data_IF_285302123518
#
_entry.id   IF_285302123518
#
_cell.length_a   1.000
_cell.length_b   1.000
_cell.length_c   1.000
_cell.angle_alpha   90.00
_cell.angle_beta   90.00
_cell.angle_gamma   90.00
#
_symmetry.space_group_name_H-M   'P 1'
#
loop_
_entity.id
_entity.type
_entity.pdbx_description
1 polymer ?
#
# COMPACT_ATOMS: atom_id res chain seq x y z
N UNK A 1 -4.71 -8.33 15.66
CA UNK A 1 -3.82 -9.53 14.97
C UNK A 1 -2.49 -8.60 14.77
N UNK A 2 -1.28 -9.10 14.58
CA UNK A 2 -0.11 -8.59 14.11
C UNK A 2 0.64 -9.60 13.02
N UNK A 3 1.10 -9.20 12.08
CA UNK A 3 1.72 -10.12 11.17
C UNK A 3 3.51 -9.78 11.63
N UNK A 4 4.27 -9.99 12.30
CA UNK A 4 5.25 -9.90 12.16
C UNK A 4 6.38 -9.63 11.23
N UNK A 5 5.95 -10.25 10.05
CA UNK A 5 6.88 -10.43 8.79
C UNK A 5 6.12 -11.13 7.07
N UNK A 6 6.73 -10.10 6.52
CA UNK A 6 6.04 -9.86 5.11
C UNK A 6 7.06 -9.37 4.30
N UNK A 7 6.91 -10.02 2.97
CA UNK A 7 7.62 -9.07 2.14
C UNK A 7 7.99 -9.94 0.77
N UNK A 8 8.19 -9.08 0.17
CA UNK A 8 8.66 -9.82 -1.43
C UNK A 8 10.33 -8.85 -2.17
N UNK A 9 10.98 -9.68 -2.83
CA UNK A 9 12.19 -9.36 -3.55
C UNK A 9 12.31 -8.75 -4.37
N UNK A 10 13.28 -8.01 -4.87
CA UNK A 10 13.40 -6.98 -6.11
C UNK A 10 14.78 -8.13 -6.64
N UNK A 11 15.41 -8.86 -6.36
CA UNK A 11 16.53 -9.69 -6.20
C UNK A 11 15.67 -11.69 -6.52
N UNK A 12 16.71 -12.07 -6.41
CA UNK A 12 16.56 -13.71 -6.11
C UNK A 12 15.90 -14.31 -7.56
N UNK A 13 15.68 -15.15 -7.51
CA UNK A 13 14.74 -15.94 -8.72
C UNK A 13 13.52 -15.87 -9.20
N UNK A 14 13.03 -15.26 -8.55
CA UNK A 14 11.47 -14.25 -9.18
C UNK A 14 11.77 -12.54 -8.84
N UNK A 15 12.42 -12.39 -9.45
CA UNK A 15 12.63 -10.52 -8.77
C UNK A 15 11.24 -9.84 -9.05
N UNK A 16 10.81 -8.79 -8.12
CA UNK A 16 9.49 -8.18 -8.89
C UNK A 16 10.50 -7.01 -9.15
N UNK A 17 10.19 -6.36 -9.87
CA UNK A 17 10.33 -4.27 -10.07
C UNK A 17 9.84 -3.72 -8.86
N UNK A 18 11.02 -2.91 -8.39
CA UNK A 18 10.47 -1.99 -7.50
C UNK A 18 8.54 -1.09 -7.09
N UNK A 19 8.94 -0.90 -8.66
CA UNK A 19 7.52 -0.37 -8.52
C UNK A 19 6.07 -1.75 -8.20
N UNK A 20 6.27 -2.54 -8.66
CA UNK A 20 5.79 -3.72 -8.47
C UNK A 20 5.96 -3.85 -6.46
N UNK A 21 6.76 -3.61 -6.40
CA UNK A 21 7.30 -4.17 -4.92
C UNK A 21 6.68 -3.31 -3.44
N UNK A 22 6.55 -1.79 -4.50
CA UNK A 22 6.05 -0.70 -3.42
C UNK A 22 4.27 -0.91 -3.83
N UNK A 23 3.90 -1.06 -4.76
CA UNK A 23 2.30 -1.52 -4.97
C UNK A 23 1.78 -2.24 -4.16
N UNK A 24 2.26 -3.70 -4.15
CA UNK A 24 2.25 -5.00 -3.29
C UNK A 24 2.02 -4.66 -2.10
N UNK A 25 3.25 -4.02 -1.53
CA UNK A 25 3.15 -3.40 0.39
C UNK A 25 1.87 -2.50 0.71
N UNK A 26 1.51 -1.77 -0.17
CA UNK A 26 0.28 -0.41 -0.47
C UNK A 26 -1.00 -1.17 -0.19
N UNK A 27 -0.95 -2.54 -1.25
CA UNK A 27 -2.18 -3.18 -1.08
C UNK A 27 -2.35 -3.83 0.15
N UNK A 28 -0.65 -4.36 0.42
CA UNK A 28 -1.03 -5.40 1.74
C UNK A 28 -1.53 -4.54 3.00
N UNK A 29 -0.59 -3.37 3.20
CA UNK A 29 -1.41 -2.37 4.17
C UNK A 29 -2.49 -2.20 4.51
N UNK A 30 -3.06 -1.89 3.14
CA UNK A 30 -4.81 -1.81 3.29
C UNK A 30 -5.72 -3.36 3.89
N UNK A 31 -5.16 -4.03 2.75
CA UNK A 31 -5.51 -5.68 3.07
C UNK A 31 -5.53 -5.82 4.80
N UNK A 32 -4.33 -6.03 5.14
CA UNK A 32 -4.08 -6.31 6.52
C UNK A 32 -5.27 -5.28 7.16
N UNK A 33 -5.67 -4.32 7.11
CA UNK A 33 -5.81 -2.96 8.22
C UNK A 33 -7.67 -3.52 7.94
N UNK A 34 -7.75 -3.48 6.81
CA UNK A 34 -9.61 -3.82 6.35
C UNK A 34 -10.10 -5.10 7.22
N UNK A 35 -9.38 -6.10 7.32
CA UNK A 35 -9.03 -7.53 8.36
C UNK A 35 -9.04 -7.37 9.40
N UNK A 36 -8.20 -6.14 10.32
CA UNK A 36 -8.37 -5.98 11.32
C UNK A 36 -7.08 -6.29 11.93
N UNK A 37 -6.26 -6.35 11.38
CA UNK A 37 -4.56 -6.15 11.97
C UNK A 37 -4.34 -5.34 12.70
N UNK A 38 -3.93 -5.23 13.63
CA UNK A 38 -3.26 -4.11 14.00
C UNK A 38 -2.05 -3.29 14.07
N UNK A 39 -1.24 -4.02 13.59
CA UNK A 39 0.52 -3.58 12.85
C UNK A 39 0.99 -4.87 12.16
N UNK A 40 1.48 -4.31 11.05
CA UNK A 40 2.08 -5.00 9.99
C UNK A 40 3.63 -4.32 9.76
N UNK A 41 4.62 -5.47 9.79
CA UNK A 41 5.92 -5.69 9.38
C UNK A 41 5.97 -6.13 8.53
N UNK A 42 6.74 -5.11 7.95
CA UNK A 42 7.45 -5.49 6.39
C UNK A 42 9.24 -5.82 6.77
N UNK A 43 9.68 -6.98 5.93
CA UNK A 43 10.77 -7.05 5.88
C UNK A 43 11.02 -6.80 4.30
N UNK A 44 12.06 -5.94 4.44
CA UNK A 44 12.92 -5.04 5.63
C UNK A 44 12.85 -4.27 5.13
N UNK A 45 13.91 -3.27 5.96
CA UNK A 45 14.74 -2.02 5.83
C UNK A 45 15.58 -1.68 4.72
N UNK A 46 16.71 -2.70 5.08
CA UNK A 46 17.67 -2.14 3.98
C UNK A 46 17.86 -3.83 3.20
N UNK A 47 18.02 -4.36 2.00
CA UNK A 47 18.53 -5.55 1.12
C UNK A 47 19.56 -5.78 1.58
N UNK A 48 19.80 -7.70 1.80
CA UNK A 48 20.52 -8.33 2.27
C UNK A 48 21.14 -8.04 3.76
N UNK A 49 20.36 -7.65 4.43
CA UNK A 49 20.55 -7.94 5.61
C UNK A 49 20.18 -9.30 6.40
N UNK A 50 20.86 -9.91 7.68
CA UNK A 50 19.63 -10.92 8.51
C UNK A 50 19.44 -11.94 7.55
N UNK A 51 20.37 -12.16 6.59
CA UNK A 51 20.10 -13.14 5.66
C UNK A 51 19.33 -13.09 4.25
N UNK A 52 19.12 -12.00 3.81
CA UNK A 52 18.54 -11.71 2.98
C UNK A 52 18.82 -11.86 1.32
N UNK A 53 19.04 -12.57 0.70
CA UNK A 53 19.32 -12.91 -0.96
C UNK A 53 18.67 -12.45 -1.88
N UNK A 54 17.58 -12.07 -1.54
CA UNK A 54 15.85 -11.73 -2.43
C UNK A 54 15.98 -10.15 -2.60
N UNK A 55 16.97 -8.79 -1.95
CA UNK A 55 16.74 -8.05 -2.24
C UNK A 55 15.03 -7.43 -1.56
N UNK A 56 14.87 -8.34 -0.27
CA UNK A 56 13.31 -7.97 0.16
C UNK A 56 13.56 -6.18 1.28
N UNK A 57 14.29 -5.27 0.86
CA UNK A 57 14.44 -4.43 1.62
C UNK A 57 13.45 -3.38 0.91
N UNK A 58 13.32 -2.41 1.57
CA UNK A 58 12.78 -0.65 1.26
C UNK A 58 13.75 0.31 0.55
N UNK A 59 14.75 0.27 1.34
CA UNK A 59 15.96 0.53 1.10
C UNK A 59 17.01 -0.37 0.09
N UNK A 60 18.01 -0.31 -0.81
CA UNK A 60 19.14 -1.18 -1.28
C UNK A 60 20.46 -0.96 0.05
N UNK A 61 20.68 -1.78 -0.99
CA UNK A 61 22.05 -1.79 0.10
C UNK A 61 23.36 -0.86 0.02
N UNK A 62 23.12 0.30 -0.71
CA UNK A 62 24.24 1.67 -0.46
C UNK A 62 23.22 2.63 0.24
N UNK A 63 22.16 2.00 1.00
CA UNK A 63 21.02 3.17 1.36
C UNK A 63 20.37 3.92 0.82
N UNK A 64 20.42 3.88 -0.28
CA UNK A 64 19.47 4.78 -1.56
C UNK A 64 17.90 3.90 -0.94
N UNK A 65 16.87 4.66 -1.22
CA UNK A 65 15.77 4.28 -1.38
C UNK A 65 15.02 4.03 -2.21
N UNK A 66 14.92 2.76 -2.42
CA UNK A 66 13.78 2.01 -3.18
C UNK A 66 12.39 2.87 -3.67
N UNK A 67 11.75 2.77 -4.70
CA UNK A 67 10.37 3.14 -4.79
C UNK A 67 9.60 2.79 -3.72
N UNK A 68 9.68 1.82 -3.39
CA UNK A 68 8.97 1.20 -1.99
C UNK A 68 9.05 2.23 -0.90
N UNK A 69 9.94 2.71 -0.72
CA UNK A 69 10.30 3.58 0.38
C UNK A 69 9.21 4.55 0.31
N UNK A 70 9.41 5.47 -1.09
CA UNK A 70 8.87 6.99 -1.56
C UNK A 70 7.40 6.51 -1.15
N UNK A 71 6.66 5.39 -1.72
CA UNK A 71 5.19 4.57 -1.74
C UNK A 71 4.79 4.79 -0.52
N UNK A 72 5.59 4.33 0.51
CA UNK A 72 5.44 3.77 2.03
C UNK A 72 5.40 5.63 2.78
N UNK A 73 6.15 6.32 2.09
CA UNK A 73 6.19 7.54 2.52
C UNK A 73 5.02 8.28 2.39
N UNK A 74 4.59 8.48 1.02
CA UNK A 74 3.62 9.08 0.66
C UNK A 74 2.11 9.15 1.19
N UNK A 75 2.13 7.16 1.43
CA UNK A 75 1.23 6.34 1.94
C UNK A 75 0.79 7.34 3.13
N UNK A 76 1.85 7.03 4.39
CA UNK A 76 2.00 7.43 5.71
C UNK A 76 1.76 8.94 5.56
N UNK A 77 2.00 9.64 4.90
CA UNK A 77 1.69 10.95 5.21
C UNK A 77 0.02 11.46 4.70
N UNK A 78 -0.33 10.99 3.58
CA UNK A 78 -1.89 10.90 3.63
C UNK A 78 -2.08 10.46 4.66
N UNK A 79 -2.42 9.43 5.09
CA UNK A 79 -3.14 8.82 6.09
C UNK A 79 -3.24 9.27 7.81
N UNK A 80 -1.67 10.24 7.96
CA UNK A 80 -1.16 10.71 8.78
C UNK A 80 -2.48 11.76 9.73
N UNK A 81 -3.01 10.98 11.11
CA UNK A 81 -4.12 11.57 12.29
C UNK A 81 -3.61 11.16 13.37
N UNK A 82 -3.18 12.12 14.03
CA UNK A 82 -2.63 11.80 15.56
C UNK A 82 -3.85 11.98 16.58
N UNK A 83 -5.35 12.39 16.04
CA UNK A 83 -6.55 12.27 16.52
C UNK A 83 -7.14 11.35 16.21
N UNK A 84 -7.44 10.27 17.50
CA UNK A 84 -8.73 9.24 17.32
C UNK A 84 -10.01 10.09 17.53
N UNK A 85 -11.16 9.99 16.84
CA UNK A 85 -12.28 10.27 17.46
C UNK A 85 -13.78 8.97 16.66
N UNK A 86 -14.67 8.80 16.42
CA UNK A 86 -15.93 8.73 16.13
C UNK A 86 -15.43 8.67 14.83
N UNK A 87 -15.64 7.97 13.91
CA UNK A 87 -16.16 7.98 12.30
C UNK A 87 -17.77 8.12 12.10
N UNK A 88 -18.14 8.66 11.53
CA UNK A 88 -19.03 8.79 10.61
C UNK A 88 -19.25 7.90 9.04
N UNK A 89 -20.53 7.57 8.66
CA UNK A 89 -20.49 7.19 7.54
C UNK A 89 -20.78 7.74 6.46
N UNK A 90 -20.45 7.33 4.96
CA UNK A 90 -20.70 7.87 4.16
C UNK A 90 -21.42 6.67 2.43
N UNK A 91 -22.51 7.10 2.20
CA UNK A 91 -22.68 6.14 1.08
C UNK A 91 -21.82 6.18 -0.37
N UNK A 92 -21.71 5.98 -0.85
CA UNK A 92 -20.74 5.33 -1.97
C UNK A 92 -21.57 3.84 -2.62
N UNK A 93 -20.72 3.99 -4.29
CA UNK A 93 -20.88 2.52 -4.76
C UNK A 93 -19.81 2.84 -5.63
N UNK A 94 -19.13 1.58 -6.23
CA UNK A 94 -18.21 1.58 -7.32
C UNK A 94 -18.63 0.81 -8.48
N UNK A 95 -19.44 1.70 -9.44
CA UNK A 95 -19.94 0.93 -10.63
C UNK A 95 -18.94 0.12 -11.19
N UNK A 96 -19.75 -1.37 -11.10
CA UNK A 96 -18.91 -1.96 -12.42
C UNK A 96 -17.49 -3.06 -11.72
N UNK A 97 -17.70 -3.05 -10.07
CA UNK A 97 -16.77 -3.83 -8.98
C UNK A 97 -16.37 -5.28 -9.64
N UNK A 98 -15.03 -5.68 -9.95
CA UNK A 98 -15.15 -6.63 -10.41
C UNK A 98 -14.45 -7.33 -8.84
N UNK A 99 -14.37 -8.95 -8.78
CA UNK A 99 -14.48 -9.68 -7.98
C UNK A 99 -12.94 -9.20 -7.32
N UNK A 100 -12.02 -8.78 -7.94
CA UNK A 100 -10.48 -8.74 -7.85
C UNK A 100 -9.90 -6.97 -7.23
N UNK A 101 -11.44 -5.96 -7.07
CA UNK A 101 -11.50 -5.03 -6.99
C UNK A 101 -11.83 -5.07 -5.20
N UNK A 102 -10.96 -4.01 -4.88
CA UNK A 102 -11.36 -3.84 -2.57
C UNK A 102 -11.52 -2.08 -2.61
N UNK A 103 -11.99 -2.35 -1.57
CA UNK A 103 -12.46 -0.79 -1.29
C UNK A 103 -12.05 -0.50 0.30
N UNK A 104 -11.70 0.81 1.02
CA UNK A 104 -11.97 0.80 2.27
C UNK A 104 -12.07 2.46 2.26
N UNK A 105 -13.13 2.72 3.18
CA UNK A 105 -13.86 3.69 3.67
C UNK A 105 -13.01 4.62 4.88
N UNK A 106 -12.59 5.25 4.67
CA UNK A 106 -11.58 6.04 5.75
C UNK A 106 -12.60 6.92 6.06
N UNK A 107 -12.02 8.12 7.58
CA UNK A 107 -12.28 9.22 8.05
C UNK A 107 -11.44 9.72 9.04
N UNK A 108 -10.61 11.00 8.79
CA UNK A 108 -10.06 11.53 9.34
C UNK A 108 -10.33 12.36 10.26
N UNK A 109 -9.80 12.92 11.13
CA UNK A 109 -10.25 13.14 12.38
C UNK A 109 -10.76 15.19 12.51
N UNK A 110 -10.21 15.52 11.30
CA UNK A 110 -11.13 16.72 11.04
C UNK A 110 -12.28 16.68 9.93
N UNK A 111 -13.13 15.26 10.04
CA UNK A 111 -14.24 14.84 9.21
C UNK A 111 -13.82 14.64 7.61
N UNK A 112 -13.12 14.66 7.33
CA UNK A 112 -12.48 14.52 5.76
C UNK A 112 -12.99 13.37 5.22
N UNK A 113 -13.88 12.22 4.52
CA UNK A 113 -13.43 11.41 4.10
C UNK A 113 -12.59 10.57 2.90
N UNK A 114 -11.91 9.80 3.16
CA UNK A 114 -10.95 8.77 2.27
C UNK A 114 -11.60 7.43 1.76
N UNK A 115 -11.47 7.87 0.63
CA UNK A 115 -11.74 6.24 -0.29
C UNK A 115 -10.62 5.93 -1.00
N UNK A 116 -9.91 4.38 -0.32
CA UNK A 116 -9.06 3.75 -0.99
C UNK A 116 -9.65 2.77 -1.84
N UNK A 117 -9.40 2.67 -2.82
CA UNK A 117 -9.70 1.64 -4.17
C UNK A 117 -8.51 0.80 -4.91
N UNK A 118 -8.22 -0.43 -4.50
CA UNK A 118 -7.18 -1.11 -5.76
C UNK A 118 -7.65 -2.62 -5.72
N UNK A 119 -7.06 -3.03 -7.02
CA UNK A 119 -7.21 -3.98 -7.73
C UNK A 119 -5.82 -5.34 -7.73
N UNK A 120 -6.51 -6.27 -7.73
CA UNK A 120 -5.36 -7.26 -7.38
C UNK A 120 -5.00 -8.24 -8.42
N UNK A 121 -5.56 -7.75 -9.96
CA UNK A 121 -5.52 -8.32 -11.22
C UNK A 121 -3.86 -8.65 -12.14
N UNK A 122 -3.62 -9.77 -11.75
CA UNK A 122 -2.61 -9.76 -12.50
C UNK A 122 -2.55 -9.82 -13.80
N UNK A 123 -2.57 -8.36 -14.90
CA UNK A 123 -2.66 -8.87 -16.06
C UNK A 123 -1.59 -9.18 -16.70
N UNK A 124 -1.50 -10.70 -17.12
CA UNK A 124 -0.96 -11.07 -18.48
C UNK A 124 -1.21 -10.09 -19.47
N UNK A 125 0.05 -9.08 -20.17
CA UNK A 125 -0.36 -8.84 -21.30
C UNK A 125 -0.91 -7.29 -21.14
N UNK A 126 -0.28 -6.31 -21.29
CA UNK A 126 -1.03 -5.13 -21.13
C UNK A 126 -1.00 -4.56 -19.86
N UNK A 127 -0.32 -3.44 -19.49
CA UNK A 127 -0.35 -2.61 -18.14
C UNK A 127 -1.82 -1.69 -18.19
N UNK A 128 -2.55 -2.58 -17.59
CA UNK A 128 -3.35 -1.75 -16.54
C UNK A 128 -2.47 -1.61 -15.18
N UNK A 129 -2.38 0.10 -14.40
CA UNK A 129 -1.48 -0.29 -13.61
C UNK A 129 -2.09 -0.38 -12.19
N UNK A 130 -1.52 -1.64 -11.68
CA UNK A 130 -1.83 -2.14 -10.10
C UNK A 130 -2.06 -0.09 -9.60
N UNK A 131 -3.28 -0.22 -9.55
CA UNK A 131 -3.61 1.02 -8.78
C UNK A 131 -4.60 1.01 -7.24
N UNK A 132 -3.45 1.40 -6.36
CA UNK A 132 -3.93 1.92 -5.50
C UNK A 132 -4.50 3.93 -5.27
N UNK A 133 -5.87 4.13 -5.42
CA UNK A 133 -6.17 5.24 -5.42
C UNK A 133 -6.89 5.36 -4.25
N UNK A 134 -5.66 6.75 -3.51
CA UNK A 134 -7.16 7.35 -2.40
C UNK A 134 -7.45 8.52 -2.84
N UNK A 135 -8.75 8.33 -2.88
CA UNK A 135 -9.65 9.75 -3.09
C UNK A 135 -10.03 10.32 -1.88
N UNK A 136 -9.45 12.14 -2.02
CA UNK A 136 -10.50 12.59 -0.82
C UNK A 136 -11.55 13.22 -2.25
N UNK A 137 -12.86 12.87 -1.43
CA UNK A 137 -14.17 12.58 -2.10
C UNK A 137 -14.56 14.60 -2.76
N UNK A 138 -13.53 15.37 -2.34
CA UNK A 138 -13.25 16.55 -3.90
C UNK A 138 -11.94 16.21 -4.20
N UNK A 139 -10.73 15.70 -4.47
CA UNK A 139 -9.99 15.56 -5.16
C UNK A 139 -9.44 14.20 -4.86
N UNK A 140 -8.63 13.54 -5.92
CA UNK A 140 -7.96 12.16 -6.14
C UNK A 140 -6.69 12.65 -5.80
N UNK A 141 -5.42 12.04 -5.21
CA UNK A 141 -4.70 12.09 -5.06
C UNK A 141 -3.81 10.30 -5.20
N UNK A 142 -2.78 10.13 -5.50
CA UNK A 142 -2.18 8.81 -5.94
C UNK A 142 -0.61 8.76 -5.21
N UNK A 143 -0.80 7.87 -4.32
CA UNK A 143 0.23 7.73 -3.32
C UNK A 143 1.61 7.60 -4.21
N UNK A 144 1.47 6.82 -5.85
CA UNK A 144 2.60 7.16 -6.58
C UNK A 144 3.43 8.84 -7.15
N UNK A 145 2.29 9.47 -7.13
CA UNK A 145 2.60 10.37 -8.30
C UNK A 145 2.95 12.13 -6.71
N UNK A 146 3.03 11.78 -5.53
CA UNK A 146 3.57 12.77 -4.75
C UNK A 146 5.24 12.23 -4.52
#
# INVERSE_FOLDING_TARGET
MVTTETGWGTGGAHPLTEVQQGKLFLNLYLAQFKRGWRYTFIYEMRDYEGGDTDGTGIYHKDSTPKISATYIHNFTTILADTISKATGSLNYSIPSESATVHDLLMQKSDGTFYLAVWDERVLAVRALPLLVQISRIMHITRPFDL
#
